data_IF_754559838673
#
_entry.id   IF_754559838673
#
_cell.length_a   1.000
_cell.length_b   1.000
_cell.length_c   1.000
_cell.angle_alpha   90.00
_cell.angle_beta   90.00
_cell.angle_gamma   90.00
#
_symmetry.space_group_name_H-M   'P 1'
#
loop_
_entity.id
_entity.type
_entity.pdbx_description
1 polymer ?
#
# COMPACT_ATOMS: atom_id res chain seq x y z
N UNK A 1 5.61 1.71 -20.85
CA UNK A 1 5.30 2.81 -20.54
C UNK A 1 4.59 2.18 -18.68
N UNK A 2 4.65 2.87 -17.76
CA UNK A 2 4.63 2.03 -16.63
C UNK A 2 3.37 2.77 -15.94
N UNK A 3 2.45 3.82 -16.17
CA UNK A 3 0.98 4.08 -16.30
C UNK A 3 0.15 3.96 -16.90
N UNK A 4 -0.96 4.09 -16.25
CA UNK A 4 -2.73 3.47 -16.69
C UNK A 4 -2.51 4.57 -17.74
N UNK A 5 -3.55 3.18 -18.91
CA UNK A 5 -3.92 4.39 -20.37
C UNK A 5 -4.57 5.61 -20.31
N UNK A 6 -4.38 6.67 -20.21
CA UNK A 6 -5.24 8.11 -20.08
C UNK A 6 -5.52 8.60 -21.73
N UNK A 7 -5.68 9.57 -21.67
CA UNK A 7 -6.46 10.09 -23.22
C UNK A 7 -4.98 10.64 -24.27
N UNK A 8 -4.40 10.91 -23.63
CA UNK A 8 -2.59 11.30 -24.17
C UNK A 8 -1.43 10.77 -24.11
N UNK A 9 -1.67 9.55 -23.46
CA UNK A 9 -0.62 8.51 -23.62
C UNK A 9 -0.57 7.62 -22.05
N UNK A 10 0.66 7.52 -21.39
CA UNK A 10 0.67 7.15 -19.98
C UNK A 10 0.24 8.13 -18.93
N UNK A 11 -0.63 7.96 -17.97
CA UNK A 11 -0.33 8.96 -16.70
C UNK A 11 -0.66 7.77 -15.51
N UNK A 12 0.25 8.77 -14.13
CA UNK A 12 0.49 8.01 -12.95
C UNK A 12 -0.91 8.52 -11.84
N UNK A 13 -1.50 8.09 -11.14
CA UNK A 13 -2.28 8.87 -10.03
C UNK A 13 -0.92 9.23 -9.15
N UNK A 14 -0.97 10.94 -8.86
CA UNK A 14 -0.37 11.68 -8.37
C UNK A 14 -0.80 12.27 -6.78
N UNK A 15 -0.42 10.77 -5.70
CA UNK A 15 -1.09 11.22 -4.35
C UNK A 15 0.10 11.87 -3.49
N UNK A 16 0.98 13.04 -4.67
CA UNK A 16 1.57 14.11 -3.86
C UNK A 16 3.02 13.52 -3.07
N UNK A 17 3.78 14.57 -2.64
CA UNK A 17 4.93 14.27 -2.17
C UNK A 17 5.44 13.56 -0.69
N UNK A 18 5.78 12.74 -0.54
CA UNK A 18 5.93 11.80 1.14
C UNK A 18 6.52 12.99 1.94
N UNK A 19 5.59 13.21 3.07
CA UNK A 19 5.73 14.65 3.82
C UNK A 19 6.40 13.56 4.92
N UNK A 20 8.02 13.63 4.75
CA UNK A 20 8.48 12.96 5.52
C UNK A 20 10.06 13.70 5.72
N UNK A 21 10.25 13.27 7.46
CA UNK A 21 11.79 14.04 7.60
C UNK A 21 11.67 14.91 8.16
N UNK A 22 12.41 16.23 7.32
CA UNK A 22 12.44 17.69 7.85
C UNK A 22 12.09 18.99 6.65
N UNK A 23 10.60 19.15 7.12
CA UNK A 23 10.07 20.15 6.49
C UNK A 23 9.62 20.85 6.45
N UNK A 24 9.21 22.03 5.71
CA UNK A 24 8.87 23.41 5.81
C UNK A 24 7.26 24.08 5.02
N UNK A 25 6.82 24.51 5.57
CA UNK A 25 5.42 24.67 4.96
C UNK A 25 5.47 25.31 3.55
N UNK A 26 4.91 25.11 2.89
CA UNK A 26 4.84 25.77 1.11
C UNK A 26 4.60 26.34 0.97
N UNK A 27 4.28 27.77 1.82
CA UNK A 27 3.92 28.75 1.77
C UNK A 27 5.03 29.72 1.90
N UNK A 28 6.09 28.75 2.22
CA UNK A 28 6.87 29.81 3.25
C UNK A 28 8.69 29.97 2.96
N UNK A 29 9.26 31.14 2.60
CA UNK A 29 10.57 30.92 1.86
C UNK A 29 11.59 30.19 3.23
N UNK A 30 11.06 30.15 4.28
CA UNK A 30 12.33 29.79 5.18
C UNK A 30 11.76 29.32 6.44
N UNK A 31 10.35 28.86 6.69
CA UNK A 31 9.69 28.63 7.93
C UNK A 31 8.36 28.96 8.19
N UNK A 32 7.75 27.76 9.17
CA UNK A 32 8.87 27.35 10.43
C UNK A 32 9.13 26.15 9.57
N UNK A 33 10.17 25.68 10.11
CA UNK A 33 10.35 23.76 9.80
C UNK A 33 10.30 23.23 10.57
N UNK A 34 9.69 21.91 10.10
CA UNK A 34 9.32 21.02 11.36
C UNK A 34 9.83 19.43 11.20
N UNK A 35 9.75 18.54 12.01
CA UNK A 35 9.86 17.09 11.52
C UNK A 35 8.27 16.57 11.20
N UNK A 36 8.39 15.68 10.64
CA UNK A 36 7.42 14.78 10.21
C UNK A 36 6.26 14.87 11.50
N UNK A 37 4.95 14.57 11.74
CA UNK A 37 4.32 14.37 12.81
C UNK A 37 3.87 12.70 12.50
N UNK A 38 3.80 12.06 11.69
CA UNK A 38 3.95 10.92 11.22
C UNK A 38 4.99 9.70 12.03
N UNK A 39 4.24 8.89 12.71
CA UNK A 39 5.00 7.85 13.50
C UNK A 39 5.09 7.01 12.11
N UNK A 40 6.06 5.73 12.80
CA UNK A 40 6.67 4.94 11.96
C UNK A 40 5.71 4.21 10.94
N UNK A 41 4.63 3.31 11.46
CA UNK A 41 3.62 2.75 10.85
C UNK A 41 3.30 3.80 9.80
N UNK A 42 2.78 4.78 10.23
CA UNK A 42 1.79 5.64 9.28
C UNK A 42 2.87 5.89 8.17
N UNK A 43 4.06 5.93 8.11
CA UNK A 43 5.26 6.22 6.98
C UNK A 43 5.21 5.13 6.15
N UNK A 44 5.30 3.84 6.83
CA UNK A 44 4.67 2.66 6.04
C UNK A 44 3.68 2.78 5.15
N UNK A 45 2.20 3.25 5.96
CA UNK A 45 1.24 3.08 5.49
C UNK A 45 0.87 3.76 4.19
N UNK A 46 2.43 4.41 4.39
CA UNK A 46 2.39 6.14 3.00
C UNK A 46 2.72 5.22 1.43
N UNK A 47 4.30 5.08 2.15
CA UNK A 47 4.77 3.95 1.22
C UNK A 47 4.36 2.54 0.56
N UNK A 48 3.65 2.13 1.49
CA UNK A 48 2.44 1.08 0.98
C UNK A 48 1.49 1.20 0.06
N UNK A 49 1.13 2.44 0.32
CA UNK A 49 -0.51 3.21 -0.42
C UNK A 49 0.85 3.33 -1.95
N UNK A 50 1.40 4.76 -1.50
CA UNK A 50 2.01 5.13 -2.86
C UNK A 50 2.80 4.29 -4.03
N UNK A 51 3.53 3.11 -3.55
CA UNK A 51 3.59 2.10 -4.33
C UNK A 51 2.77 0.53 -5.14
N UNK A 52 2.01 0.43 -4.35
CA UNK A 52 0.38 0.23 -5.18
C UNK A 52 -0.41 0.89 -5.45
N UNK A 53 -0.47 2.42 -4.99
CA UNK A 53 -1.51 2.95 -6.06
C UNK A 53 -0.36 2.88 -7.68
N UNK A 54 1.06 3.14 -7.72
CA UNK A 54 2.03 3.40 -8.53
C UNK A 54 2.36 4.84 -8.84
N UNK A 55 1.98 5.33 -7.64
CA UNK A 55 2.12 6.84 -7.56
C UNK A 55 3.71 7.34 -7.31
N UNK A 56 4.07 8.73 -7.75
CA UNK A 56 5.60 9.00 -8.14
C UNK A 56 6.32 9.04 -7.07
N UNK A 57 7.39 8.42 -6.50
CA UNK A 57 8.14 8.60 -5.42
C UNK A 57 8.91 9.50 -5.27
N UNK A 58 7.89 10.84 -5.01
CA UNK A 58 8.58 11.89 -4.13
C UNK A 58 9.15 12.35 -2.62
N UNK A 59 10.36 12.48 -2.20
CA UNK A 59 10.84 12.70 -0.77
C UNK A 59 10.26 14.12 -0.72
N UNK A 60 9.42 14.52 0.00
CA UNK A 60 9.11 16.29 0.50
C UNK A 60 10.10 16.77 1.29
N UNK A 61 11.03 15.93 2.08
CA UNK A 61 11.71 16.75 2.95
C UNK A 61 13.73 16.65 2.60
N UNK A 62 14.00 17.70 3.80
CA UNK A 62 15.74 17.82 3.74
C UNK A 62 16.40 16.25 3.82
N UNK A 63 16.94 16.22 2.81
CA UNK A 63 17.56 14.52 2.61
C UNK A 63 18.86 14.47 3.65
N UNK A 64 19.58 16.16 3.60
CA UNK A 64 20.83 15.96 4.62
C UNK A 64 20.53 15.82 6.29
N UNK A 65 18.83 15.72 6.47
CA UNK A 65 18.85 15.68 8.22
C UNK A 65 17.63 14.92 8.14
N UNK A 66 17.87 13.78 7.41
CA UNK A 66 17.16 12.53 7.19
C UNK A 66 17.39 11.42 8.41
N UNK A 67 16.19 10.90 9.90
CA UNK A 67 16.70 9.93 10.70
C UNK A 67 16.55 8.71 10.18
N UNK A 68 17.31 7.58 10.91
CA UNK A 68 17.71 6.51 10.61
C UNK A 68 16.26 5.43 10.11
N UNK A 69 15.27 6.32 11.09
CA UNK A 69 14.31 4.97 10.73
C UNK A 69 13.68 5.33 9.13
N UNK A 70 13.53 6.56 8.77
CA UNK A 70 12.61 7.34 7.72
C UNK A 70 14.07 6.66 6.66
N UNK A 71 15.13 6.66 6.52
CA UNK A 71 16.37 6.52 5.83
C UNK A 71 15.55 4.83 5.46
N UNK A 72 15.65 3.63 6.62
CA UNK A 72 15.43 2.36 5.80
C UNK A 72 14.23 2.43 5.47
N UNK A 73 12.87 2.96 5.46
CA UNK A 73 12.20 3.32 4.91
C UNK A 73 11.75 3.08 3.36
N UNK A 74 12.68 4.62 2.95
CA UNK A 74 12.73 4.69 1.82
C UNK A 74 14.12 4.05 1.08
N UNK A 75 15.01 2.98 1.57
CA UNK A 75 15.80 2.52 0.94
C UNK A 75 15.60 1.27 0.95
N UNK A 76 14.22 0.77 1.40
CA UNK A 76 13.64 -0.82 0.73
C UNK A 76 13.39 -0.93 -0.53
N UNK A 77 14.50 -1.75 -1.03
CA UNK A 77 14.51 -2.33 -2.61
C UNK A 77 13.01 -3.26 -2.76
N UNK A 78 12.36 -3.34 -1.90
CA UNK A 78 11.23 -4.00 -2.55
C UNK A 78 10.03 -3.45 -2.90
N UNK A 79 10.12 -1.52 -1.85
CA UNK A 79 9.09 -0.57 -2.42
C UNK A 79 9.00 -0.15 -3.92
N UNK A 80 10.24 -0.18 -4.66
CA UNK A 80 10.11 0.56 -5.89
C UNK A 80 9.97 -0.72 -6.66
N UNK A 81 10.13 -1.91 -6.15
CA UNK A 81 10.38 -3.04 -6.77
C UNK A 81 8.49 -3.29 -7.55
N UNK A 82 7.65 -3.08 -6.26
CA UNK A 82 6.45 -3.31 -6.37
C UNK A 82 5.74 -1.89 -7.43
N UNK A 83 6.49 -0.72 -6.63
CA UNK A 83 5.73 0.41 -7.63
C UNK A 83 5.89 0.44 -9.35
N UNK A 84 6.85 0.00 -9.88
CA UNK A 84 7.56 0.00 -11.20
C UNK A 84 7.16 -1.23 -11.93
N UNK A 85 6.88 -2.41 -11.59
CA UNK A 85 6.84 -3.89 -11.96
C UNK A 85 5.18 -4.34 -11.89
N UNK A 86 4.75 -3.77 -10.87
CA UNK A 86 3.28 -4.32 -10.49
C UNK A 86 2.43 -4.42 -11.37
N UNK A 87 1.24 -4.84 -11.35
CA UNK A 87 -0.03 -4.68 -12.66
C UNK A 87 -1.32 -4.91 -12.00
N UNK A 88 -2.76 -4.85 -12.38
CA UNK A 88 -3.55 -5.22 -11.95
C UNK A 88 -3.91 -4.49 -10.69
N UNK A 89 -3.82 -3.25 -10.13
CA UNK A 89 -3.50 -2.73 -9.18
C UNK A 89 -5.58 -2.22 -8.64
N UNK A 90 -5.94 -2.66 -7.50
CA UNK A 90 -7.08 -2.67 -7.19
C UNK A 90 -6.98 -2.43 -5.69
N UNK A 91 -8.10 -1.73 -5.73
CA UNK A 91 -8.86 -1.54 -3.79
C UNK A 91 -9.74 -2.93 -4.04
N UNK A 92 -9.43 -4.17 -2.90
CA UNK A 92 -9.94 -5.13 -3.06
C UNK A 92 -10.94 -4.95 -1.67
N UNK A 93 -11.96 -4.03 -1.69
CA UNK A 93 -13.01 -3.86 -0.67
C UNK A 93 -13.68 -4.97 -0.73
N UNK A 94 -14.30 -5.71 0.56
CA UNK A 94 -14.85 -7.14 0.50
C UNK A 94 -16.39 -6.39 -0.68
N UNK A 95 -16.36 -7.36 -1.82
CA UNK A 95 -17.69 -7.22 -2.78
C UNK A 95 -18.91 -7.95 -2.10
N UNK A 96 -19.26 -7.50 -1.28
CA UNK A 96 -20.39 -7.92 -0.86
C UNK A 96 -21.63 -6.98 -0.78
N UNK A 97 -21.16 -5.70 -1.75
CA UNK A 97 -22.10 -4.65 -1.90
C UNK A 97 -21.18 -4.14 -3.48
N UNK A 98 -21.44 -4.31 -4.48
CA UNK A 98 -21.47 -3.50 -5.16
C UNK A 98 -22.05 -4.46 -6.74
N UNK A 99 -22.84 -3.43 -7.33
CA UNK A 99 -23.18 -2.03 -7.97
C UNK A 99 -24.77 -1.90 -8.53
N UNK A 100 -24.79 -0.68 -8.65
CA UNK A 100 -26.03 -0.34 -9.12
C UNK A 100 -27.45 0.16 -8.14
N UNK A 101 -26.40 0.94 -7.63
CA UNK A 101 -27.38 2.27 -6.76
C UNK A 101 -27.54 1.71 -4.88
N UNK A 102 -26.45 1.92 -4.13
CA UNK A 102 -26.58 1.61 -3.24
C UNK A 102 -26.78 0.36 -1.98
N UNK A 103 -26.13 -0.33 -1.32
CA UNK A 103 -25.58 0.55 -0.42
C UNK A 103 -23.88 0.25 -0.32
N UNK A 104 -23.69 1.37 0.61
CA UNK A 104 -22.27 1.66 1.42
C UNK A 104 -21.80 0.81 2.36
N UNK A 105 -21.29 -0.23 2.62
CA UNK A 105 -20.72 -1.40 3.70
C UNK A 105 -19.36 -0.62 4.02
N UNK A 106 -19.50 0.46 4.63
CA UNK A 106 -18.48 0.82 5.82
C UNK A 106 -17.47 -0.19 5.97
N UNK A 107 -16.46 -0.54 6.09
CA UNK A 107 -15.27 -1.54 6.40
C UNK A 107 -14.65 -1.52 7.10
N UNK A 108 -15.87 -0.79 8.21
CA UNK A 108 -15.13 -0.35 9.52
C UNK A 108 -13.86 0.22 9.91
N UNK A 109 -13.32 0.91 8.58
CA UNK A 109 -12.15 1.61 8.77
C UNK A 109 -11.13 0.90 8.40
N UNK A 110 -11.31 -0.73 7.74
CA UNK A 110 -10.50 -1.32 7.44
C UNK A 110 -10.18 -1.41 5.90
N UNK A 111 -9.43 -1.02 4.86
CA UNK A 111 -9.11 -1.05 3.86
C UNK A 111 -8.06 -2.23 2.97
N UNK A 112 -8.29 -2.56 1.86
CA UNK A 112 -7.00 -3.48 1.36
C UNK A 112 -6.93 -3.25 -0.18
N UNK A 113 -5.77 -3.74 -0.78
CA UNK A 113 -5.54 -3.52 -1.74
C UNK A 113 -4.54 -4.88 -1.99
N UNK A 114 -4.27 -5.12 -4.15
CA UNK A 114 -4.28 -6.00 -4.23
C UNK A 114 -3.14 -5.61 -5.64
N UNK A 115 -2.13 -6.65 -5.93
CA UNK A 115 -1.41 -6.02 -7.03
C UNK A 115 -0.88 -7.44 -7.41
N UNK A 116 -0.35 -7.43 -8.98
CA UNK A 116 0.07 -8.53 -9.19
C UNK A 116 1.67 -8.29 -9.74
N UNK A 117 2.35 -8.96 -9.32
CA UNK A 117 3.49 -8.71 -9.61
C UNK A 117 4.24 -9.20 -10.83
N UNK A 118 5.32 -8.71 -10.98
CA UNK A 118 6.30 -9.22 -12.85
C UNK A 118 6.63 -10.77 -12.90
N UNK A 119 6.39 -11.36 -11.64
CA UNK A 119 7.07 -12.91 -11.80
C UNK A 119 6.08 -13.99 -11.84
N UNK A 120 4.36 -13.03 -11.28
CA UNK A 120 3.44 -13.82 -10.97
C UNK A 120 2.71 -14.07 -9.61
N UNK A 121 3.84 -13.15 -8.73
CA UNK A 121 3.92 -13.14 -7.24
C UNK A 121 2.53 -12.18 -7.12
N UNK A 122 1.75 -12.24 -5.77
CA UNK A 122 0.75 -11.59 -5.82
C UNK A 122 0.87 -10.77 -4.42
N UNK A 123 0.65 -9.55 -4.38
CA UNK A 123 0.91 -8.35 -3.37
C UNK A 123 -0.32 -7.89 -2.46
N UNK A 124 -0.62 -8.16 -1.44
CA UNK A 124 -1.60 -7.90 -0.55
C UNK A 124 -1.41 -6.99 0.60
N UNK A 125 -2.02 -5.56 0.63
CA UNK A 125 -1.99 -4.60 1.57
C UNK A 125 -3.24 -4.09 3.01
N UNK A 126 -2.88 -4.37 4.14
CA UNK A 126 -4.21 -4.09 4.72
C UNK A 126 -3.86 -2.61 5.64
N UNK A 127 -4.97 -2.24 5.45
CA UNK A 127 -4.79 -0.85 6.10
C UNK A 127 -6.11 -0.76 7.26
N UNK A 128 -5.36 -0.96 8.58
CA UNK A 128 -6.26 0.09 8.98
C UNK A 128 -6.63 1.33 9.71
N UNK A 129 -7.22 2.08 9.51
CA UNK A 129 -7.65 3.19 9.62
C UNK A 129 -8.60 3.62 11.05
N UNK A 130 -8.72 2.60 11.96
CA UNK A 130 -8.99 2.81 13.08
C UNK A 130 -8.20 3.08 13.52
N UNK A 131 -8.48 4.02 14.93
CA UNK A 131 -7.31 4.30 16.44
C UNK A 131 -7.01 2.92 16.75
N UNK A 132 -8.06 2.06 17.20
CA UNK A 132 -8.21 0.59 18.04
C UNK A 132 -7.27 -0.68 16.85
N UNK A 133 -6.61 -0.90 17.54
CA UNK A 133 -5.73 -2.44 17.02
C UNK A 133 -7.18 -3.53 16.30
N UNK A 134 -7.58 -3.23 15.25
CA UNK A 134 -8.12 -4.48 14.62
C UNK A 134 -7.74 -5.82 13.91
N UNK A 135 -8.06 -7.20 14.39
CA UNK A 135 -7.79 -7.66 13.25
C UNK A 135 -8.07 -8.06 11.87
N UNK A 136 -7.01 -8.11 11.29
CA UNK A 136 -7.27 -7.84 9.40
C UNK A 136 -6.79 -9.56 9.10
N UNK A 137 -7.49 -10.17 8.18
CA UNK A 137 -7.86 -11.38 7.71
C UNK A 137 -8.36 -11.52 6.14
N UNK A 138 -7.73 -12.20 5.22
CA UNK A 138 -8.07 -12.64 4.23
C UNK A 138 -8.21 -13.62 3.46
N UNK A 139 -9.43 -14.34 3.07
CA UNK A 139 -9.34 -16.16 3.17
C UNK A 139 -8.96 -16.21 1.50
N UNK A 140 -8.04 -17.62 1.53
CA UNK A 140 -8.11 -17.77 0.01
C UNK A 140 -9.05 -17.72 -1.12
N UNK A 141 -9.99 -18.26 -0.31
CA UNK A 141 -11.47 -17.57 -1.69
C UNK A 141 -11.96 -16.53 -2.04
N UNK A 142 -11.13 -15.28 -1.11
CA UNK A 142 -11.27 -13.78 -1.69
C UNK A 142 -10.10 -13.68 -3.06
N UNK A 143 -9.09 -13.86 -2.08
CA UNK A 143 -7.72 -14.55 -3.46
C UNK A 143 -8.18 -14.59 -4.87
N UNK A 144 -8.60 -16.21 -5.35
CA UNK A 144 -9.11 -16.59 -5.99
C UNK A 144 -10.64 -16.16 -7.02
N UNK A 145 -11.01 -14.76 -6.33
CA UNK A 145 -11.86 -13.83 -7.23
C UNK A 145 -10.84 -12.86 -7.73
N UNK A 146 -9.88 -12.56 -7.45
CA UNK A 146 -9.64 -11.62 -7.92
C UNK A 146 -8.20 -11.99 -9.20
N UNK A 147 -7.97 -13.67 -9.16
CA UNK A 147 -7.53 -14.31 -9.80
C UNK A 147 -8.02 -15.21 -10.46
N UNK A 148 -9.08 -15.05 -11.52
CA UNK A 148 -9.63 -16.39 -12.13
C UNK A 148 -8.84 -17.57 -12.87
N UNK A 149 -9.42 -18.42 -12.47
CA UNK A 149 -8.14 -19.65 -12.71
C UNK A 149 -7.33 -20.06 -12.10
N UNK A 150 -6.90 -19.43 -10.78
CA UNK A 150 -5.93 -20.09 -9.87
C UNK A 150 -6.61 -20.57 -8.78
N UNK A 151 -6.74 -22.21 -8.63
CA UNK A 151 -6.98 -23.01 -7.46
C UNK A 151 -5.74 -22.71 -6.16
N UNK A 152 -5.91 -22.01 -5.04
CA UNK A 152 -5.07 -21.90 -4.16
C UNK A 152 -5.57 -22.42 -3.00
N UNK A 153 -4.61 -23.25 -2.64
CA UNK A 153 -4.69 -24.55 -1.71
C UNK A 153 -4.03 -24.02 -0.48
N UNK A 154 -3.07 -23.44 -0.41
CA UNK A 154 -1.90 -22.74 0.10
C UNK A 154 -1.27 -21.68 -0.05
N UNK A 155 -1.08 -20.52 0.69
CA UNK A 155 0.38 -19.94 0.15
C UNK A 155 0.95 -19.70 1.10
N UNK A 156 2.19 -19.03 0.52
CA UNK A 156 3.21 -18.99 1.64
C UNK A 156 3.35 -17.17 1.42
N UNK A 157 3.94 -16.09 2.27
CA UNK A 157 4.08 -14.82 1.94
C UNK A 157 5.30 -14.72 2.77
N UNK A 158 5.87 -13.39 1.97
CA UNK A 158 6.47 -12.77 3.20
C UNK A 158 6.76 -11.27 3.63
N UNK A 159 6.20 -10.50 4.62
CA UNK A 159 6.01 -9.56 5.13
C UNK A 159 6.53 -8.52 4.80
N UNK A 160 6.77 -7.74 4.07
CA UNK A 160 7.92 -6.80 3.16
C UNK A 160 8.51 -5.98 3.80
N UNK A 161 7.75 -5.20 5.43
CA UNK A 161 8.49 -4.29 5.90
C UNK A 161 9.55 -5.11 6.83
N UNK A 162 8.90 -6.33 7.53
CA UNK A 162 10.24 -7.08 8.85
C UNK A 162 10.88 -8.22 7.93
N UNK A 163 10.70 -8.49 6.67
CA UNK A 163 10.91 -9.54 6.14
C UNK A 163 10.85 -10.84 6.60
N UNK A 164 9.87 -11.28 7.65
CA UNK A 164 9.23 -12.02 7.85
C UNK A 164 8.53 -13.07 6.76
N UNK A 165 8.40 -14.74 7.20
CA UNK A 165 7.57 -15.13 6.64
C UNK A 165 6.77 -16.19 6.76
N UNK A 166 5.33 -15.19 6.34
CA UNK A 166 4.39 -15.91 6.90
C UNK A 166 3.41 -17.26 5.93
N UNK A 167 2.70 -17.98 6.45
CA UNK A 167 2.22 -18.98 6.12
C UNK A 167 0.51 -19.06 6.29
N UNK A 168 -0.08 -19.56 5.10
CA UNK A 168 -1.65 -19.48 5.79
C UNK A 168 -1.87 -20.40 7.29
N UNK A 169 -2.55 -19.97 8.03
CA UNK A 169 -2.80 -20.80 8.99
C UNK A 169 -4.63 -21.03 8.90
N UNK A 170 -4.46 -22.20 8.92
CA UNK A 170 -5.80 -22.61 9.10
C UNK A 170 -6.68 -22.50 10.56
N UNK A 171 -7.66 -21.58 10.57
CA UNK A 171 -8.37 -21.55 11.23
C UNK A 171 -9.22 -22.79 11.74
N UNK A 172 -8.84 -23.63 12.71
CA UNK A 172 -9.63 -24.59 13.43
C UNK A 172 -10.55 -24.66 13.45
N UNK A 173 -11.59 -25.19 12.62
CA UNK A 173 -13.04 -24.84 13.22
C UNK A 173 -13.30 -25.52 14.86
N UNK A 174 -13.49 -25.06 15.84
CA UNK A 174 -14.15 -25.36 16.88
C UNK A 174 -15.74 -25.60 16.52
#
# INVERSE_FOLDING_TARGET
MIGAKGLKGSSWPDLDMLPFGWLTDADTNGGPHRYSKLNLEEKRTYMTLWALAKSPLMYGGDMRKIDPATYEIITNPTVPEINFFNSNNIEACEPSNFFWGFPYVDSDGIRSWIATGRKGEVYLAFFNLNEQKTPVYAKTSDLAKVFPGIHISSCQGKEVWSGSVERTSQQRKE
#
